data_IF_135476661542
#
_entry.id   IF_135476661542
#
_cell.length_a   1.000
_cell.length_b   1.000
_cell.length_c   1.000
_cell.angle_alpha   90.00
_cell.angle_beta   90.00
_cell.angle_gamma   90.00
#
_symmetry.space_group_name_H-M   'P 1'
#
loop_
_entity.id
_entity.type
_entity.pdbx_description
1 polymer ?
#
# COMPACT_ATOMS: atom_id res chain seq x y z
N UNK A 1 -28.56 14.20 -11.96
CA UNK A 1 -27.85 13.77 -10.87
C UNK A 1 -28.33 13.00 -9.59
N UNK A 2 -28.61 11.67 -9.27
CA UNK A 2 -28.99 11.29 -8.01
C UNK A 2 -28.25 12.26 -6.86
N UNK A 3 -28.53 12.58 -5.81
CA UNK A 3 -28.28 13.19 -4.79
C UNK A 3 -26.98 12.20 -4.06
N UNK A 4 -27.04 11.04 -4.08
CA UNK A 4 -26.07 10.22 -3.55
C UNK A 4 -25.12 10.36 -4.67
N UNK A 5 -24.81 9.98 -5.87
CA UNK A 5 -24.03 10.07 -6.86
C UNK A 5 -22.98 11.19 -6.78
N UNK A 6 -23.72 12.67 -6.87
CA UNK A 6 -23.16 14.04 -6.54
C UNK A 6 -22.35 13.71 -5.44
N UNK A 7 -23.09 13.47 -4.18
CA UNK A 7 -22.19 13.09 -2.63
C UNK A 7 -20.80 12.25 -3.04
N UNK A 8 -21.09 10.90 -3.88
CA UNK A 8 -19.71 10.02 -3.62
C UNK A 8 -18.80 10.75 -4.65
N UNK A 9 -19.12 11.80 -5.77
CA UNK A 9 -18.10 12.27 -6.35
C UNK A 9 -17.51 13.35 -5.91
N UNK A 10 -18.00 13.85 -4.94
CA UNK A 10 -17.43 14.78 -3.99
C UNK A 10 -16.67 14.66 -3.16
N UNK A 11 -16.70 13.31 -2.81
CA UNK A 11 -16.13 12.73 -1.60
C UNK A 11 -14.81 12.15 -2.77
N UNK A 12 -14.99 11.71 -3.49
CA UNK A 12 -13.95 11.17 -4.63
C UNK A 12 -12.68 13.29 -4.96
N UNK A 13 -13.54 13.44 -5.50
CA UNK A 13 -12.91 14.72 -5.56
C UNK A 13 -11.86 15.54 -4.79
N UNK A 14 -12.94 15.36 -3.27
CA UNK A 14 -11.66 15.99 -2.27
C UNK A 14 -10.97 15.06 -1.73
N UNK A 15 -10.88 14.35 -1.97
CA UNK A 15 -10.14 12.50 -1.58
C UNK A 15 -8.91 13.05 -2.47
N UNK A 16 -9.59 12.85 -3.55
CA UNK A 16 -8.05 13.27 -4.92
C UNK A 16 -7.22 14.21 -4.57
N UNK A 17 -7.83 15.24 -4.28
CA UNK A 17 -7.16 16.72 -3.78
C UNK A 17 -6.15 16.61 -2.56
N UNK A 18 -6.77 16.09 -1.35
CA UNK A 18 -6.41 15.16 -0.42
C UNK A 18 -4.95 14.47 -0.86
N UNK A 19 -5.17 14.06 -1.59
CA UNK A 19 -4.33 12.91 -1.98
C UNK A 19 -2.94 13.50 -2.68
N UNK A 20 -3.39 14.18 -3.56
CA UNK A 20 -1.93 14.96 -4.67
C UNK A 20 -1.39 16.19 -3.73
N UNK A 21 -2.02 16.64 -2.32
CA UNK A 21 -1.59 17.57 -2.09
C UNK A 21 -0.72 17.35 -1.17
N UNK A 22 -1.11 15.53 -0.51
CA UNK A 22 0.06 15.64 0.47
C UNK A 22 0.11 16.02 2.27
N UNK A 23 -0.91 16.95 1.91
CA UNK A 23 -0.93 17.84 3.07
C UNK A 23 -1.98 17.24 4.42
N UNK A 24 -2.23 16.12 4.45
CA UNK A 24 -2.26 15.20 5.39
C UNK A 24 -1.74 13.93 5.02
N UNK A 25 -1.51 12.77 5.87
CA UNK A 25 -1.01 11.04 5.69
C UNK A 25 -2.28 10.88 5.15
N UNK A 26 -1.96 9.93 4.29
CA UNK A 26 -1.94 9.21 3.41
C UNK A 26 -3.28 8.46 3.95
N UNK A 27 -2.89 7.74 5.18
CA UNK A 27 -3.35 6.43 6.16
C UNK A 27 -4.86 7.75 6.66
N UNK A 28 -4.56 8.78 6.92
CA UNK A 28 -5.63 9.79 7.80
C UNK A 28 -6.52 10.06 6.58
N UNK A 29 -6.33 10.30 5.27
CA UNK A 29 -7.32 10.18 4.33
C UNK A 29 -8.29 9.59 4.02
N UNK A 30 -7.45 8.33 4.09
CA UNK A 30 -8.25 6.89 3.90
C UNK A 30 -8.85 7.17 4.95
N UNK A 31 -9.03 7.38 6.11
CA UNK A 31 -9.83 6.93 7.04
C UNK A 31 -11.37 8.09 7.46
N UNK A 32 -10.79 9.33 6.95
CA UNK A 32 -11.43 10.03 6.41
C UNK A 32 -12.85 10.21 5.60
N UNK A 33 -12.36 8.98 4.35
CA UNK A 33 -13.03 8.72 3.70
C UNK A 33 -14.14 7.83 3.76
N UNK A 34 -13.22 6.66 4.71
CA UNK A 34 -14.29 6.16 5.29
C UNK A 34 -15.16 6.23 6.00
N UNK A 35 -14.86 7.25 6.73
CA UNK A 35 -15.72 7.75 7.94
C UNK A 35 -17.23 8.34 6.93
N UNK A 36 -16.38 9.16 6.39
CA UNK A 36 -17.63 10.12 5.34
C UNK A 36 -18.78 9.44 4.63
N UNK A 37 -18.05 7.90 3.97
CA UNK A 37 -18.61 7.02 3.80
C UNK A 37 -19.77 6.59 4.33
N UNK A 38 -19.69 6.06 5.79
CA UNK A 38 -20.24 5.46 6.94
C UNK A 38 -21.38 6.23 7.52
N UNK A 39 -20.62 7.74 7.51
CA UNK A 39 -21.91 8.56 8.26
C UNK A 39 -22.65 9.11 7.31
N UNK A 40 -22.40 9.10 5.89
CA UNK A 40 -23.29 9.70 4.86
C UNK A 40 -24.18 8.43 4.70
N UNK A 41 -24.12 7.19 5.40
CA UNK A 41 -25.05 6.15 5.14
C UNK A 41 -25.12 5.82 3.26
N UNK A 42 -24.34 5.96 2.90
CA UNK A 42 -23.69 5.49 1.24
C UNK A 42 -23.51 4.47 1.19
N UNK A 43 -22.86 3.57 1.91
CA UNK A 43 -22.14 2.26 2.40
C UNK A 43 -22.79 1.86 3.46
N UNK A 44 -22.87 0.65 3.62
CA UNK A 44 -23.53 -0.27 5.20
C UNK A 44 -22.05 0.02 6.18
N UNK A 45 -21.97 -0.66 7.64
CA UNK A 45 -20.72 -0.43 7.96
C UNK A 45 -20.31 -1.46 7.86
N UNK A 46 -20.74 -2.64 7.39
CA UNK A 46 -20.13 -4.15 7.11
C UNK A 46 -19.36 -3.44 5.51
N UNK A 47 -19.91 -3.33 4.74
CA UNK A 47 -19.40 -2.94 3.51
C UNK A 47 -18.21 -1.82 3.94
N UNK A 48 -18.38 -0.94 4.43
CA UNK A 48 -17.51 0.35 4.96
C UNK A 48 -16.18 -0.34 5.47
N UNK A 49 -16.16 -1.70 6.13
CA UNK A 49 -14.89 -2.60 6.77
C UNK A 49 -14.34 -3.76 6.17
N UNK A 50 -15.13 -3.63 4.64
CA UNK A 50 -14.92 -4.86 4.03
C UNK A 50 -13.53 -4.57 3.47
N UNK A 51 -13.13 -3.79 3.17
CA UNK A 51 -12.12 -2.99 2.31
C UNK A 51 -11.09 -3.71 3.34
N UNK A 52 -10.94 -3.86 4.23
CA UNK A 52 -9.84 -4.15 6.22
C UNK A 52 -9.74 -5.76 6.01
N UNK A 53 -11.15 -6.52 5.36
CA UNK A 53 -11.05 -8.31 5.32
C UNK A 53 -10.21 -8.29 4.03
N UNK A 54 -10.05 -7.65 2.89
CA UNK A 54 -9.66 -7.93 1.46
C UNK A 54 -8.50 -8.99 1.39
N UNK A 55 -8.21 -9.65 0.54
CA UNK A 55 -7.39 -10.44 0.76
C UNK A 55 -6.34 -10.05 0.23
N UNK A 56 -6.00 -9.03 -0.73
CA UNK A 56 -5.17 -8.61 -1.21
C UNK A 56 -4.30 -7.34 -0.27
N UNK A 57 -4.99 -6.76 0.53
CA UNK A 57 -4.66 -6.03 1.76
C UNK A 57 -3.82 -7.05 3.16
N UNK A 58 -4.52 -7.81 3.38
CA UNK A 58 -4.13 -8.50 4.24
C UNK A 58 -2.74 -9.53 3.43
N UNK A 59 -2.64 -10.16 1.80
CA UNK A 59 -1.06 -10.33 1.54
C UNK A 59 -0.35 -9.25 2.01
N UNK A 60 -0.62 -8.50 1.13
CA UNK A 60 0.67 -7.11 1.83
C UNK A 60 0.86 -7.10 3.16
N UNK A 61 0.15 -7.16 3.87
CA UNK A 61 0.56 -7.28 5.65
C UNK A 61 1.01 -8.40 5.82
N UNK A 62 1.24 -9.87 5.24
CA UNK A 62 1.64 -10.77 5.59
C UNK A 62 3.13 -10.59 4.54
N UNK A 63 3.19 -10.20 3.47
CA UNK A 63 4.29 -9.59 3.11
C UNK A 63 5.47 -8.86 3.39
N UNK A 64 4.92 -7.50 4.19
CA UNK A 64 5.54 -7.14 5.32
C UNK A 64 6.25 -7.64 6.67
N UNK A 65 5.05 -8.53 6.88
CA UNK A 65 5.68 -9.48 8.14
C UNK A 65 7.11 -10.13 7.65
N UNK A 66 6.56 -11.37 6.50
CA UNK A 66 7.66 -11.76 5.84
C UNK A 66 9.01 -11.48 5.37
N UNK A 67 8.95 -10.26 4.96
CA UNK A 67 10.07 -8.83 4.80
C UNK A 67 11.00 -8.82 6.05
N UNK A 68 10.44 -8.66 6.99
CA UNK A 68 10.93 -8.24 8.57
C UNK A 68 11.35 -9.07 9.03
N UNK A 69 11.02 -10.65 8.63
CA UNK A 69 11.45 -12.15 9.42
C UNK A 69 12.23 -11.73 8.57
N UNK A 70 12.64 -11.98 7.27
CA UNK A 70 13.96 -12.20 6.40
C UNK A 70 15.02 -11.34 7.03
N UNK A 71 14.73 -9.94 7.11
CA UNK A 71 15.76 -9.50 7.54
C UNK A 71 16.17 -9.53 8.57
N UNK A 72 15.49 -9.90 9.74
CA UNK A 72 15.69 -10.37 11.43
C UNK A 72 16.82 -11.70 11.36
N UNK A 73 16.04 -12.95 10.35
CA UNK A 73 17.29 -13.75 10.04
C UNK A 73 18.04 -13.69 9.58
N UNK A 74 18.87 -12.52 8.85
CA UNK A 74 19.90 -12.17 8.32
C UNK A 74 19.76 -12.80 6.93
N UNK A 75 18.69 -13.51 6.24
CA UNK A 75 18.73 -14.30 4.86
C UNK A 75 18.65 -13.42 3.98
N UNK A 76 18.25 -12.32 4.07
CA UNK A 76 18.86 -11.18 3.16
C UNK A 76 19.98 -10.92 3.35
N UNK A 77 20.63 -10.64 4.27
CA UNK A 77 22.41 -10.67 4.09
C UNK A 77 23.19 -11.45 3.47
N UNK A 78 22.75 -13.18 3.08
CA UNK A 78 22.93 -14.34 2.83
C UNK A 78 22.99 -14.11 1.18
N UNK A 79 22.00 -13.88 0.99
CA UNK A 79 21.16 -13.70 -0.95
C UNK A 79 22.17 -12.83 -0.80
N UNK A 80 22.33 -11.64 -0.23
CA UNK A 80 23.59 -10.08 -0.70
C UNK A 80 24.84 -10.34 -0.89
N UNK A 81 25.60 -11.28 -0.27
CA UNK A 81 26.78 -11.71 -0.15
C UNK A 81 26.89 -12.86 -1.16
N UNK A 82 25.64 -13.66 -1.46
CA UNK A 82 25.96 -14.58 -2.69
C UNK A 82 25.77 -13.94 -3.92
N UNK A 83 24.70 -12.41 -4.38
CA UNK A 83 25.11 -11.81 -5.25
C UNK A 83 25.97 -10.63 -5.51
N UNK A 84 26.50 -10.50 -4.53
CA UNK A 84 28.21 -10.02 -4.78
C UNK A 84 29.22 -11.22 -5.34
N UNK A 85 29.44 -12.25 -4.94
CA UNK A 85 30.04 -13.18 -5.20
C UNK A 85 30.21 -13.27 -6.62
N UNK A 86 28.84 -13.27 -7.32
CA UNK A 86 28.64 -13.79 -8.47
C UNK A 86 28.85 -12.27 -9.55
N UNK A 87 28.65 -11.57 -8.62
CA UNK A 87 28.75 -9.88 -9.89
C UNK A 87 30.17 -9.69 -9.97
N UNK A 88 30.68 -9.73 -8.87
CA UNK A 88 32.15 -9.09 -8.18
C UNK A 88 31.94 -7.41 -7.75
N UNK A 89 33.27 -7.07 -8.37
CA UNK A 89 33.46 -5.60 -8.16
C UNK A 89 32.61 -4.49 -9.15
N UNK A 90 32.36 -5.03 -10.11
CA UNK A 90 31.62 -4.49 -11.36
C UNK A 90 30.34 -3.88 -10.88
N UNK A 91 30.14 -2.64 -11.32
CA UNK A 91 28.33 -2.36 -11.14
C UNK A 91 27.93 -2.77 -12.06
N UNK A 92 28.23 -2.66 -13.28
CA UNK A 92 27.58 -3.22 -14.42
C UNK A 92 27.14 -4.93 -14.76
N UNK A 93 28.16 -5.26 -13.76
CA UNK A 93 27.70 -6.97 -13.26
C UNK A 93 26.45 -7.38 -12.26
N UNK A 94 26.61 -6.76 -11.50
CA UNK A 94 25.73 -6.60 -10.24
C UNK A 94 24.32 -6.28 -10.92
N UNK A 95 24.20 -4.90 -11.30
CA UNK A 95 22.70 -5.33 -12.76
C UNK A 95 22.57 -6.00 -13.29
N UNK A 96 23.28 -6.85 -14.13
CA UNK A 96 22.86 -7.66 -14.67
C UNK A 96 22.31 -9.21 -13.86
N UNK A 97 22.88 -9.10 -12.86
CA UNK A 97 22.83 -10.38 -12.02
C UNK A 97 21.77 -10.34 -11.29
N UNK A 98 21.24 -9.00 -10.96
CA UNK A 98 19.91 -8.46 -10.35
C UNK A 98 19.14 -8.45 -11.43
N UNK A 99 18.77 -7.97 -12.68
CA UNK A 99 17.80 -8.11 -13.63
C UNK A 99 17.86 -9.53 -14.35
N UNK A 100 18.50 -10.52 -14.14
CA UNK A 100 18.41 -11.78 -15.07
C UNK A 100 18.00 -12.60 -13.91
#
# INVERSE_FOLDING_TARGET
MTFEIALVLSILAISLILFVSEVIRMDLVALLVLCALAVSGLVSTADAFAGFSNSAVITVWAMFILSEGLTRTGIADIIGRQLIRLAGTKEIAMIVVVMV
#
